data_IF_839088342897
#
_entry.id   IF_839088342897
#
_cell.length_a   1.000
_cell.length_b   1.000
_cell.length_c   1.000
_cell.angle_alpha   90.00
_cell.angle_beta   90.00
_cell.angle_gamma   90.00
#
_symmetry.space_group_name_H-M   'P 1'
#
loop_
_entity.id
_entity.type
_entity.pdbx_description
1 polymer ?
#
# COMPACT_ATOMS: atom_id res chain seq x y z
N UNK A 1 -13.62 4.60 51.72
CA UNK A 1 -14.14 3.61 51.15
C UNK A 1 -14.69 3.95 49.74
N UNK A 2 -13.73 3.65 48.49
CA UNK A 2 -14.53 4.33 47.01
C UNK A 2 -15.31 3.99 46.37
N UNK A 3 -16.29 3.94 46.10
CA UNK A 3 -17.42 3.11 45.49
C UNK A 3 -17.28 2.44 43.73
N UNK A 4 -17.57 1.52 43.81
CA UNK A 4 -17.17 0.44 42.77
C UNK A 4 -17.74 0.91 41.47
N UNK A 5 -18.74 1.86 41.42
CA UNK A 5 -19.85 2.24 40.38
C UNK A 5 -19.01 3.51 39.91
N UNK A 6 -17.74 3.70 40.40
CA UNK A 6 -17.51 5.23 39.44
C UNK A 6 -16.12 4.51 38.83
N UNK A 7 -15.58 3.21 38.95
CA UNK A 7 -14.40 2.68 37.88
C UNK A 7 -14.88 1.79 36.74
N UNK A 8 -16.56 1.81 36.55
CA UNK A 8 -17.15 1.93 35.26
C UNK A 8 -17.37 2.35 34.16
N UNK A 9 -17.34 3.49 34.43
CA UNK A 9 -17.64 4.36 33.55
C UNK A 9 -16.60 4.74 32.62
N UNK A 10 -15.27 4.75 32.92
CA UNK A 10 -14.12 5.48 32.34
C UNK A 10 -13.21 4.13 31.00
N UNK A 11 -14.37 3.52 30.30
CA UNK A 11 -13.79 2.51 29.27
C UNK A 11 -14.74 2.64 28.11
N UNK A 12 -15.71 3.45 28.12
CA UNK A 12 -16.14 3.63 26.76
C UNK A 12 -15.96 4.71 26.20
N UNK A 13 -14.02 4.66 25.68
CA UNK A 13 -13.96 5.29 24.59
C UNK A 13 -14.19 4.67 23.28
N UNK A 14 -15.63 5.51 23.03
CA UNK A 14 -15.82 5.13 21.37
C UNK A 14 -15.12 5.61 20.43
N UNK A 15 -14.65 4.48 19.89
CA UNK A 15 -13.86 4.62 18.25
C UNK A 15 -14.73 5.52 17.79
N UNK A 16 -13.52 7.23 17.99
CA UNK A 16 -14.19 7.80 17.10
C UNK A 16 -14.06 7.83 15.30
N UNK A 17 -14.94 7.43 15.06
CA UNK A 17 -15.76 6.78 13.62
C UNK A 17 -14.89 8.57 12.81
N UNK A 18 -14.15 8.13 11.96
CA UNK A 18 -13.34 8.96 10.95
C UNK A 18 -14.00 8.77 9.66
N UNK A 19 -14.93 9.88 9.05
CA UNK A 19 -15.22 9.52 7.28
C UNK A 19 -13.87 11.00 6.76
N UNK A 20 -13.74 10.30 5.69
CA UNK A 20 -12.52 10.59 4.37
C UNK A 20 -13.50 11.47 3.68
N UNK A 21 -13.49 12.80 3.63
CA UNK A 21 -14.82 13.54 2.20
C UNK A 21 -13.82 13.76 1.33
N UNK A 22 -14.09 13.39 -0.45
CA UNK A 22 -13.56 14.38 -0.98
C UNK A 22 -14.78 14.62 -2.16
N UNK A 23 -14.65 15.95 -2.14
CA UNK A 23 -15.88 16.91 -2.98
C UNK A 23 -15.34 17.28 -4.64
N UNK A 24 -16.48 17.28 -5.51
CA UNK A 24 -16.25 17.07 -6.34
C UNK A 24 -15.43 18.26 -7.07
N UNK A 25 -15.18 19.95 -6.18
CA UNK A 25 -14.30 20.63 -6.39
C UNK A 25 -12.75 19.92 -6.57
N UNK A 26 -12.61 18.75 -5.78
CA UNK A 26 -11.09 18.69 -5.41
C UNK A 26 -10.46 18.91 -4.19
N UNK A 27 -11.65 18.97 -3.05
CA UNK A 27 -11.11 19.54 -1.89
C UNK A 27 -11.47 18.27 -0.89
N UNK A 28 -10.72 17.85 0.28
CA UNK A 28 -10.61 16.61 0.93
C UNK A 28 -10.20 17.43 2.05
N UNK A 29 -11.03 16.74 2.99
CA UNK A 29 -11.17 16.83 4.79
C UNK A 29 -11.65 15.55 5.14
N UNK A 30 -11.64 15.71 6.62
CA UNK A 30 -12.32 14.59 7.51
C UNK A 30 -13.06 15.09 8.52
N UNK A 31 -14.54 14.19 8.81
CA UNK A 31 -15.59 14.79 9.57
C UNK A 31 -15.76 13.25 10.60
N UNK A 32 -16.33 13.88 11.81
CA UNK A 32 -16.94 12.61 12.48
C UNK A 32 -18.10 12.19 12.02
N UNK A 33 -19.28 11.16 13.01
CA UNK A 33 -20.51 10.42 12.62
C UNK A 33 -21.43 11.67 12.44
N UNK A 34 -21.08 12.74 12.95
CA UNK A 34 -22.01 13.56 12.85
C UNK A 34 -22.22 14.86 11.78
N UNK A 35 -20.62 14.61 11.13
CA UNK A 35 -20.51 15.58 9.95
C UNK A 35 -19.61 16.09 10.33
N UNK A 36 -19.16 16.98 12.01
CA UNK A 36 -18.40 17.62 12.14
C UNK A 36 -17.12 17.56 11.55
N UNK A 37 -16.42 18.94 11.18
CA UNK A 37 -14.59 18.83 10.76
C UNK A 37 -14.10 18.67 11.90
N UNK A 38 -13.36 17.74 11.75
CA UNK A 38 -11.98 16.94 12.28
C UNK A 38 -10.89 17.84 12.93
N UNK A 39 -10.36 18.47 11.67
CA UNK A 39 -9.33 19.40 11.50
C UNK A 39 -9.69 20.75 10.48
N UNK A 40 -9.20 21.66 10.91
CA UNK A 40 -9.54 22.59 10.12
C UNK A 40 -8.77 22.92 8.54
N UNK A 41 -7.97 21.76 8.50
CA UNK A 41 -6.83 21.87 7.43
C UNK A 41 -7.62 21.13 6.26
N UNK A 42 -7.85 21.42 5.27
CA UNK A 42 -8.18 20.95 4.02
C UNK A 42 -7.15 20.57 3.03
N UNK A 43 -7.05 19.25 1.83
CA UNK A 43 -6.23 18.96 1.40
C UNK A 43 -6.66 18.85 0.01
N UNK A 44 -6.07 18.57 -0.98
CA UNK A 44 -6.23 18.16 -2.82
C UNK A 44 -7.19 16.75 -2.47
N UNK A 45 -6.85 15.99 -1.67
CA UNK A 45 -7.42 14.57 -1.63
C UNK A 45 -6.92 14.09 -0.06
N UNK A 46 -7.65 13.22 0.22
CA UNK A 46 -7.95 12.44 1.35
C UNK A 46 -8.00 11.21 1.05
N UNK A 47 -7.86 10.15 1.91
CA UNK A 47 -7.87 8.37 1.89
C UNK A 47 -8.45 7.91 3.11
N UNK A 48 -9.75 7.23 3.18
CA UNK A 48 -9.89 6.91 4.61
C UNK A 48 -8.28 6.29 5.44
N UNK A 49 -8.55 6.25 6.94
CA UNK A 49 -7.25 5.90 8.09
C UNK A 49 -7.69 4.41 7.65
N UNK A 50 -6.23 3.82 7.44
CA UNK A 50 -6.18 2.61 7.72
C UNK A 50 -4.60 2.07 8.74
N UNK A 51 -4.89 1.54 9.16
CA UNK A 51 -3.46 1.85 10.40
C UNK A 51 -3.07 2.94 11.28
N UNK A 52 -3.97 3.77 11.69
CA UNK A 52 -3.67 4.82 12.29
C UNK A 52 -3.47 6.14 10.95
N UNK A 53 -3.08 5.63 9.88
CA UNK A 53 -2.77 6.90 9.05
C UNK A 53 -3.89 7.07 8.00
N UNK A 54 -3.94 8.09 7.19
CA UNK A 54 -4.42 8.40 5.91
C UNK A 54 -3.54 9.56 4.77
N UNK A 55 -3.42 9.08 3.59
CA UNK A 55 -2.95 9.75 2.61
C UNK A 55 -3.64 11.00 2.76
N UNK A 56 -3.03 11.89 2.02
CA UNK A 56 -3.53 13.48 1.98
C UNK A 56 -2.69 14.00 1.13
N UNK A 57 -3.17 14.47 -0.27
CA UNK A 57 -2.29 15.11 -1.39
C UNK A 57 -2.32 16.81 -0.90
N UNK A 58 -0.92 17.66 -0.85
CA UNK A 58 -0.88 18.68 -0.79
C UNK A 58 0.47 18.99 -1.83
N UNK A 59 -0.08 20.38 -2.36
CA UNK A 59 0.31 20.90 -3.50
C UNK A 59 1.06 19.88 -4.32
N UNK A 60 0.24 19.03 -4.94
CA UNK A 60 0.40 18.23 -6.04
C UNK A 60 0.97 16.68 -5.67
N UNK A 61 1.83 16.36 -4.78
CA UNK A 61 2.60 15.44 -3.59
C UNK A 61 1.67 15.11 -3.14
N UNK A 62 1.73 13.93 -2.46
CA UNK A 62 1.41 12.74 -1.40
C UNK A 62 1.91 12.43 -0.09
N UNK A 63 1.34 12.58 1.07
CA UNK A 63 1.93 12.39 2.50
C UNK A 63 1.05 11.49 2.71
N UNK A 64 1.11 11.58 4.16
CA UNK A 64 0.46 10.44 5.53
C UNK A 64 0.21 11.61 7.08
N UNK A 65 -1.15 11.28 7.31
CA UNK A 65 -1.39 12.35 8.72
C UNK A 65 -2.16 11.30 9.26
N UNK A 66 -1.81 11.92 10.83
CA UNK A 66 -2.34 10.62 11.70
C UNK A 66 -3.95 10.78 12.31
N UNK A 67 -4.29 10.44 12.95
CA UNK A 67 -5.69 10.60 13.38
C UNK A 67 -5.86 11.88 14.27
N UNK A 68 -4.71 12.53 14.67
CA UNK A 68 -4.55 14.04 15.39
C UNK A 68 -5.01 15.24 14.44
N UNK A 69 -4.59 14.31 12.85
CA UNK A 69 -4.70 15.29 11.81
C UNK A 69 -3.05 16.36 11.46
N UNK A 70 -1.75 15.46 12.56
CA UNK A 70 -0.52 15.66 12.15
C UNK A 70 0.26 15.63 11.04
N UNK A 71 1.09 15.79 10.24
CA UNK A 71 1.63 15.30 9.16
C UNK A 71 2.92 14.30 9.56
N UNK A 72 2.38 13.23 9.78
CA UNK A 72 3.58 11.91 10.06
C UNK A 72 4.53 11.63 9.04
N UNK A 73 4.28 11.32 7.43
CA UNK A 73 5.43 11.30 6.68
C UNK A 73 4.45 13.04 5.80
N UNK A 74 5.77 13.40 5.21
CA UNK A 74 5.74 14.69 4.49
C UNK A 74 5.28 14.57 2.93
N UNK A 75 4.31 15.31 2.18
CA UNK A 75 3.68 15.21 1.45
C UNK A 75 5.10 15.35 0.38
N UNK A 76 5.65 14.23 0.00
CA UNK A 76 6.70 14.28 -1.27
C UNK A 76 6.96 13.58 -2.25
N UNK A 77 5.51 12.70 -2.36
CA UNK A 77 5.50 11.84 -3.06
C UNK A 77 4.38 11.86 -4.15
N UNK A 78 4.74 11.41 -5.52
CA UNK A 78 4.19 11.77 -6.57
C UNK A 78 2.47 10.64 -6.86
N UNK A 79 2.87 9.92 -5.93
CA UNK A 79 1.76 9.21 -5.66
C UNK A 79 1.93 8.03 -4.43
N UNK A 80 0.92 7.63 -3.42
CA UNK A 80 0.84 6.90 -2.49
C UNK A 80 -0.64 6.43 -2.30
N UNK A 81 -0.62 4.77 -2.12
CA UNK A 81 -1.95 4.09 -1.31
C UNK A 81 -1.45 3.95 0.19
N UNK A 82 -2.47 3.67 0.48
CA UNK A 82 -3.00 3.14 1.89
C UNK A 82 -2.18 2.13 2.54
N UNK A 83 -1.67 2.36 3.96
CA UNK A 83 -1.38 1.35 4.34
C UNK A 83 -2.10 -0.20 4.64
N UNK A 84 -0.83 -1.29 4.50
CA UNK A 84 -1.56 -2.14 4.82
C UNK A 84 -0.72 -3.26 4.93
N UNK A 85 -0.55 -4.02 6.44
CA UNK A 85 0.27 -4.80 6.64
C UNK A 85 1.82 -4.10 6.90
N UNK A 86 1.99 -3.09 7.96
CA UNK A 86 2.62 -2.20 8.17
C UNK A 86 3.58 -1.28 6.94
N UNK A 87 2.68 -1.77 5.55
CA UNK A 87 3.68 -0.81 4.40
C UNK A 87 2.92 -0.37 3.78
N UNK A 88 2.79 0.83 3.20
CA UNK A 88 2.49 1.74 2.07
C UNK A 88 3.47 1.87 1.08
N UNK A 89 2.41 1.81 -0.52
CA UNK A 89 3.33 1.96 -1.55
C UNK A 89 3.02 3.55 -1.84
N UNK A 90 4.40 3.80 -2.17
CA UNK A 90 4.81 5.27 -2.61
C UNK A 90 5.29 5.36 -4.22
N UNK A 91 5.08 6.39 -4.81
CA UNK A 91 5.33 6.79 -6.07
C UNK A 91 6.76 7.87 -5.86
N UNK A 92 7.86 8.39 -6.59
CA UNK A 92 8.85 9.07 -6.68
C UNK A 92 9.42 8.90 -7.75
N UNK A 93 9.78 9.83 -8.97
CA UNK A 93 10.32 10.19 -9.68
C UNK A 93 10.27 8.95 -10.84
N UNK A 94 8.36 8.75 -10.85
CA UNK A 94 8.00 7.76 -11.78
C UNK A 94 7.89 6.09 -11.68
N UNK A 95 8.60 6.14 -10.55
CA UNK A 95 8.75 4.30 -9.87
C UNK A 95 8.57 4.30 -8.75
N UNK A 96 8.30 3.25 -8.64
CA UNK A 96 7.50 2.70 -7.26
C UNK A 96 7.89 2.02 -6.19
N UNK A 97 7.92 2.67 -5.17
CA UNK A 97 8.45 1.58 -3.53
C UNK A 97 7.50 1.34 -2.91
N UNK A 98 8.19 1.15 -1.44
CA UNK A 98 7.18 0.69 -0.20
C UNK A 98 8.03 1.94 0.84
N UNK A 99 7.10 1.97 1.72
CA UNK A 99 7.71 3.36 3.24
C UNK A 99 6.98 2.16 4.47
N UNK A 100 7.67 2.21 5.47
CA UNK A 100 7.00 1.56 6.46
C UNK A 100 5.91 3.12 7.30
N UNK A 101 5.43 2.91 8.02
CA UNK A 101 4.67 3.80 8.67
C UNK A 101 5.31 5.19 9.78
N UNK A 102 6.78 4.95 9.86
CA UNK A 102 7.49 6.29 10.20
C UNK A 102 7.83 6.55 8.93
N UNK A 103 7.62 6.63 7.46
CA UNK A 103 8.14 6.76 6.47
C UNK A 103 9.41 6.36 6.17
N UNK A 104 10.15 5.53 6.18
CA UNK A 104 11.09 4.89 6.46
C UNK A 104 11.68 4.17 4.57
N UNK A 105 12.06 4.32 4.22
CA UNK A 105 12.13 3.39 2.81
C UNK A 105 12.80 2.20 3.34
N UNK A 106 11.08 1.40 2.85
CA UNK A 106 11.74 -0.24 2.88
C UNK A 106 11.95 -1.00 1.62
N UNK A 107 11.71 -0.70 0.94
CA UNK A 107 12.00 -0.94 -0.93
C UNK A 107 11.86 0.31 -1.55
N UNK A 108 13.30 0.32 -2.13
CA UNK A 108 13.15 2.08 -2.80
C UNK A 108 12.44 1.73 -4.14
N UNK A 109 12.21 3.24 -4.60
CA UNK A 109 11.29 3.30 -5.94
C UNK A 109 11.97 3.62 -6.92
N UNK A 110 11.81 1.75 -7.62
CA UNK A 110 12.74 1.76 -8.75
C UNK A 110 12.06 0.72 -9.00
N UNK A 111 10.78 0.56 -9.02
CA UNK A 111 9.82 -0.03 -10.25
C UNK A 111 9.20 0.52 -11.02
N UNK A 112 8.86 0.32 -12.01
CA UNK A 112 8.40 1.00 -12.90
C UNK A 112 6.77 0.17 -12.97
N UNK A 113 6.12 -0.79 -12.55
CA UNK A 113 4.82 -0.61 -12.50
C UNK A 113 5.58 -2.16 -11.33
N UNK A 114 3.93 -2.17 -10.90
CA UNK A 114 3.71 -3.64 -9.03
C UNK A 114 2.22 -3.56 -9.28
N UNK A 115 1.96 -4.73 -8.76
CA UNK A 115 0.93 -5.37 -8.81
C UNK A 115 -0.28 -4.65 -8.56
N UNK A 116 -1.52 -4.60 -9.12
CA UNK A 116 -2.49 -3.52 -8.39
C UNK A 116 -3.70 -4.60 -7.57
N UNK A 117 -3.68 -6.34 -7.90
CA UNK A 117 -5.27 -6.51 -7.33
C UNK A 117 -4.97 -6.73 -6.13
N UNK A 118 -4.53 -6.32 -5.12
CA UNK A 118 -4.55 -6.18 -3.81
C UNK A 118 -4.13 -4.50 -3.23
N UNK A 119 -4.66 -4.12 -1.81
CA UNK A 119 -4.71 -3.20 -1.38
C UNK A 119 -2.88 -3.16 -0.69
N UNK A 120 -2.26 -4.21 -0.53
CA UNK A 120 -0.97 -3.83 -0.13
C UNK A 120 0.25 -4.05 -1.52
N UNK A 121 -0.91 -4.63 -2.29
CA UNK A 121 0.13 -5.26 -3.81
C UNK A 121 0.73 -6.47 -3.16
N UNK A 122 0.77 -6.88 -2.28
CA UNK A 122 1.72 -8.22 -1.72
C UNK A 122 0.31 -9.66 -1.78
N UNK A 123 0.37 -10.51 -1.80
CA UNK A 123 -0.15 -12.11 -2.15
C UNK A 123 0.94 -13.08 -1.76
N UNK A 124 0.33 -13.69 -0.54
CA UNK A 124 1.47 -15.03 -0.09
C UNK A 124 3.00 -14.28 0.01
N UNK A 125 2.66 -12.77 0.48
CA UNK A 125 3.83 -12.16 1.25
C UNK A 125 5.18 -11.78 0.20
N UNK A 126 4.29 -11.78 -1.05
CA UNK A 126 4.92 -11.49 -2.28
C UNK A 126 4.46 -10.25 -3.15
N UNK A 127 5.38 -9.41 -3.73
CA UNK A 127 4.80 -8.82 -4.77
C UNK A 127 5.54 -8.61 -5.91
N UNK A 128 4.28 -8.82 -7.30
CA UNK A 128 5.16 -8.72 -8.33
C UNK A 128 5.43 -7.37 -8.95
N UNK A 129 6.71 -7.23 -9.42
CA UNK A 129 7.29 -5.61 -9.72
C UNK A 129 7.58 -5.75 -11.32
N UNK A 130 7.68 -4.84 -11.87
CA UNK A 130 7.84 -4.74 -13.24
C UNK A 130 9.39 -3.69 -12.96
N UNK A 131 10.98 -3.90 -13.76
CA UNK A 131 11.77 -3.41 -14.06
C UNK A 131 12.27 -3.34 -15.64
N UNK A 132 12.55 -2.14 -16.15
CA UNK A 132 12.86 -2.34 -17.50
C UNK A 132 12.23 -3.33 -18.51
N UNK A 133 11.08 -3.64 -18.22
CA UNK A 133 9.75 -4.08 -19.32
C UNK A 133 9.41 -5.54 -18.91
N UNK A 134 10.56 -5.73 -17.92
CA UNK A 134 10.56 -6.99 -17.21
C UNK A 134 9.93 -7.56 -16.08
N UNK A 135 9.11 -8.75 -16.02
CA UNK A 135 8.15 -9.02 -14.70
C UNK A 135 9.33 -10.00 -13.60
N UNK A 136 9.75 -9.67 -12.23
CA UNK A 136 9.79 -10.18 -10.94
C UNK A 136 9.05 -10.02 -9.80
N UNK A 137 9.76 -10.47 -8.87
CA UNK A 137 8.95 -10.58 -7.26
C UNK A 137 9.56 -10.77 -6.71
N UNK A 138 9.11 -9.76 -5.50
CA UNK A 138 9.83 -9.27 -4.25
C UNK A 138 9.22 -9.72 -2.89
N UNK A 139 9.81 -10.00 -2.18
CA UNK A 139 8.90 -9.88 -0.51
C UNK A 139 8.61 -8.43 0.07
N UNK A 140 8.12 -8.88 1.10
CA UNK A 140 7.70 -7.53 2.08
C UNK A 140 9.15 -6.68 2.46
N UNK A 141 10.50 -7.92 2.69
CA UNK A 141 11.29 -6.78 2.99
C UNK A 141 12.42 -6.26 1.64
N UNK A 142 11.94 -6.19 0.44
CA UNK A 142 12.39 -5.69 -0.50
C UNK A 142 13.46 -6.79 -1.30
N UNK A 143 13.80 -8.20 -0.67
CA UNK A 143 14.49 -9.40 -1.17
C UNK A 143 13.75 -9.43 -2.43
N UNK A 144 14.47 -9.56 -3.33
CA UNK A 144 14.25 -10.19 -4.69
C UNK A 144 13.67 -11.75 -4.59
N UNK A 145 13.04 -11.94 -4.85
CA UNK A 145 12.42 -13.62 -5.12
C UNK A 145 12.76 -14.28 -5.97
N UNK A 146 12.28 -13.38 -7.14
CA UNK A 146 12.69 -13.94 -9.05
C UNK A 146 13.06 -13.09 -9.39
N UNK A 147 14.17 -12.69 -9.63
CA UNK A 147 14.59 -11.33 -10.75
C UNK A 147 13.53 -11.19 -11.65
N UNK A 148 13.82 -9.65 -12.48
CA UNK A 148 12.95 -9.39 -13.21
C UNK A 148 13.51 -9.63 -14.28
N UNK A 149 12.70 -10.91 -14.92
CA UNK A 149 13.53 -11.27 -16.17
C UNK A 149 12.36 -12.09 -17.55
N UNK A 150 11.14 -11.90 -16.59
CA UNK A 150 9.68 -12.61 -17.35
C UNK A 150 9.35 -11.20 -18.25
N UNK A 151 8.67 -12.06 -19.57
CA UNK A 151 7.94 -11.21 -20.44
C UNK A 151 6.98 -10.64 -19.73
N UNK A 152 5.99 -11.73 -19.29
CA UNK A 152 4.60 -11.64 -18.30
C UNK A 152 4.56 -12.17 -17.05
N UNK A 153 4.13 -12.26 -16.38
CA UNK A 153 3.79 -13.05 -14.97
C UNK A 153 2.58 -12.02 -14.37
N UNK A 154 1.72 -13.08 -13.52
CA UNK A 154 0.43 -12.93 -12.70
C UNK A 154 1.45 -13.40 -11.22
N UNK A 155 0.11 -12.67 -10.46
CA UNK A 155 0.69 -12.83 -8.61
C UNK A 155 0.18 -14.24 -8.64
N UNK A 156 1.13 -14.17 -7.15
CA UNK A 156 0.89 -15.63 -6.39
C UNK A 156 -0.82 -16.18 -6.27
N UNK A 157 -0.87 -17.07 -6.92
CA UNK A 157 -2.12 -18.02 -5.96
C UNK A 157 -1.56 -19.18 -6.08
N UNK A 158 -2.46 -19.90 -4.40
CA UNK A 158 -1.46 -21.19 -3.97
C UNK A 158 -0.47 -22.04 -3.81
N UNK A 159 0.66 -20.82 -3.72
CA UNK A 159 1.92 -20.72 -3.83
C UNK A 159 2.62 -21.07 -5.12
N UNK A 160 1.64 -20.86 -5.96
CA UNK A 160 2.05 -20.51 -7.31
C UNK A 160 2.43 -19.16 -8.36
N UNK A 161 3.11 -18.72 -8.66
CA UNK A 161 3.06 -17.91 -10.20
C UNK A 161 2.95 -18.10 -11.02
N UNK A 162 2.29 -17.88 -12.28
CA UNK A 162 1.97 -18.12 -13.81
C UNK A 162 3.47 -17.06 -14.22
N UNK A 163 4.18 -17.56 -14.76
CA UNK A 163 5.76 -16.59 -15.27
C UNK A 163 5.83 -17.50 -16.90
N UNK A 164 5.98 -16.02 -17.63
CA UNK A 164 6.48 -16.31 -19.42
C UNK A 164 7.46 -15.48 -19.59
N UNK A 165 8.34 -16.63 -20.80
CA UNK A 165 9.70 -16.03 -21.05
C UNK A 165 9.81 -16.51 -22.33
N UNK A 166 10.42 -15.50 -23.06
CA UNK A 166 10.64 -16.22 -24.84
C UNK A 166 9.29 -16.69 -25.39
N UNK A 167 7.91 -15.82 -24.94
CA UNK A 167 6.87 -16.58 -25.28
C UNK A 167 6.46 -17.89 -25.12
N UNK A 168 7.34 -18.75 -24.12
CA UNK A 168 6.98 -20.04 -23.49
C UNK A 168 6.32 -19.61 -21.85
N UNK A 169 5.53 -20.64 -21.87
CA UNK A 169 4.68 -20.37 -20.08
C UNK A 169 5.65 -21.36 -19.23
N UNK A 170 5.65 -21.28 -17.92
CA UNK A 170 5.83 -21.79 -16.79
C UNK A 170 5.45 -21.03 -15.21
N UNK A 171 6.10 -22.08 -14.34
CA UNK A 171 5.33 -22.12 -13.41
C UNK A 171 6.50 -21.55 -12.05
N UNK A 172 6.36 -20.59 -11.10
CA UNK A 172 7.15 -20.40 -9.92
C UNK A 172 6.91 -20.61 -8.88
N UNK A 173 7.47 -21.34 -7.78
CA UNK A 173 6.60 -21.54 -6.50
C UNK A 173 7.53 -20.06 -5.79
N UNK A 174 6.97 -19.94 -4.14
CA UNK A 174 7.24 -19.04 -3.29
C UNK A 174 8.74 -18.24 -2.85
N UNK A 175 9.64 -19.45 -3.34
CA UNK A 175 10.93 -19.22 -3.34
C UNK A 175 11.58 -18.70 -4.31
N UNK A 176 10.71 -18.85 -5.62
CA UNK A 176 11.67 -18.60 -7.02
C UNK A 176 11.70 -19.56 -7.44
N UNK A 177 11.37 -20.85 -7.10
CA UNK A 177 12.19 -21.89 -7.87
C UNK A 177 11.20 -22.00 -9.10
N UNK A 178 11.74 -22.65 -10.26
CA UNK A 178 11.00 -23.11 -11.35
C UNK A 178 10.71 -24.32 -11.06
N UNK A 179 8.55 -24.41 -10.85
CA UNK A 179 8.38 -25.98 -10.82
C UNK A 179 8.00 -26.65 -12.22
N UNK A 180 7.97 -25.62 -12.83
CA UNK A 180 7.23 -25.88 -14.54
C UNK A 180 8.11 -25.00 -15.23
N UNK A 181 9.06 -25.59 -15.93
CA UNK A 181 9.98 -24.76 -16.91
C UNK A 181 8.84 -23.73 -17.92
N UNK A 182 9.81 -22.74 -18.28
CA UNK A 182 9.10 -22.09 -19.40
C UNK A 182 9.19 -22.70 -20.77
N UNK A 183 8.65 -24.11 -21.25
CA UNK A 183 8.58 -24.76 -22.55
C UNK A 183 7.16 -25.18 -23.43
N UNK A 184 6.15 -24.84 -22.29
CA UNK A 184 4.87 -24.73 -23.20
C UNK A 184 4.09 -23.51 -23.95
N UNK A 185 3.63 -23.65 -25.01
CA UNK A 185 3.10 -22.96 -25.48
C UNK A 185 1.88 -22.59 -24.73
N UNK A 186 1.16 -20.93 -24.56
CA UNK A 186 0.13 -20.51 -23.56
C UNK A 186 -1.17 -20.83 -24.52
N UNK A 187 -1.91 -21.18 -23.18
CA UNK A 187 -3.52 -21.24 -23.42
C UNK A 187 -4.19 -19.80 -23.79
#
# INVERSE_FOLDING_TARGET
MANPNEQAAQSLQTSKVIIAVNTPNGVGYFVDSEGRFLFKKQFEGVSKFTEGLACVKQNDKWGFINTQGEVVIPCIYDGARNFSEGLARVKQNRKWGFINTKGEVVIPCIYDKMSSLFLTGFSDGLARVEQNGKWGFINTKGRVVAPCIYDDARDFSEGLAYVKQNDKCGFINTQGDVVVPCIYDGA
#
